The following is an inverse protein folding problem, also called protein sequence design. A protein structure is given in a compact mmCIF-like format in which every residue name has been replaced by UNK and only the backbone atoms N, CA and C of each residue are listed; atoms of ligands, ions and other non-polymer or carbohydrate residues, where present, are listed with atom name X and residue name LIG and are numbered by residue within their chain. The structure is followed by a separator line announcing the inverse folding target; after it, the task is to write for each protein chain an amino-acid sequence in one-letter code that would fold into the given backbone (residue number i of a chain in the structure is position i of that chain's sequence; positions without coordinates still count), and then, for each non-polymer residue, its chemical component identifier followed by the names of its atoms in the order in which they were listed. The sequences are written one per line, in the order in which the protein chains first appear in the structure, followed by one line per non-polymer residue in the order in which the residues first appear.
data_IF_710519470360
#
_entry.id   IF_710519470360
#
_cell.length_a   1.000
_cell.length_b   1.000
_cell.length_c   1.000
_cell.angle_alpha   90.00
_cell.angle_beta   90.00
_cell.angle_gamma   90.00
#
_symmetry.space_group_name_H-M   'P 1'
#
loop_
_entity.id
_entity.type
_entity.pdbx_description
1 polymer ?
#
# COMPACT_ATOMS: atom_id res chain seq x y z
N UNK A 1 -28.82 41.95 22.07
CA UNK A 1 -28.85 40.36 22.75
C UNK A 1 -28.07 39.24 21.39
N UNK A 2 -27.25 39.02 21.70
CA UNK A 2 -26.12 38.23 21.17
C UNK A 2 -25.77 37.69 20.05
N UNK A 3 -24.80 38.22 19.65
CA UNK A 3 -24.12 37.75 17.91
C UNK A 3 -23.29 36.51 18.74
N UNK A 4 -23.65 35.32 18.85
CA UNK A 4 -22.80 34.19 19.07
C UNK A 4 -23.27 32.68 18.51
N UNK A 5 -23.20 32.89 17.15
CA UNK A 5 -23.26 31.55 16.58
C UNK A 5 -22.49 31.38 15.27
N UNK A 6 -20.85 31.45 16.49
CA UNK A 6 -19.91 30.90 15.72
C UNK A 6 -19.46 29.69 16.45
N UNK A 7 -18.72 28.75 16.58
CA UNK A 7 -18.13 27.56 16.78
C UNK A 7 -18.91 26.20 16.95
N UNK A 8 -19.90 26.01 16.17
CA UNK A 8 -20.46 24.69 15.35
C UNK A 8 -18.98 23.61 14.87
N UNK A 9 -18.71 23.13 15.89
CA UNK A 9 -17.41 22.00 15.53
C UNK A 9 -17.27 21.42 14.18
N UNK A 10 -16.25 22.09 13.55
CA UNK A 10 -15.79 21.28 12.23
C UNK A 10 -15.16 19.84 12.31
N UNK A 11 -15.27 18.92 13.33
CA UNK A 11 -15.41 17.67 13.62
C UNK A 11 -15.88 17.25 12.20
N UNK A 12 -15.37 17.02 11.42
CA UNK A 12 -15.74 16.41 9.83
C UNK A 12 -14.95 15.10 10.41
N UNK A 13 -15.58 14.44 10.09
CA UNK A 13 -15.31 12.74 10.03
C UNK A 13 -14.25 12.47 9.24
N UNK A 14 -12.94 11.93 9.30
CA UNK A 14 -11.94 11.68 8.03
C UNK A 14 -12.61 10.73 7.27
N UNK A 15 -13.31 9.94 8.19
CA UNK A 15 -14.12 8.71 6.87
C UNK A 15 -15.07 9.35 6.27
N UNK A 16 -15.56 10.16 6.60
CA UNK A 16 -16.89 10.46 5.82
C UNK A 16 -15.86 11.60 4.51
N UNK A 17 -14.68 12.45 4.53
CA UNK A 17 -13.83 12.76 3.83
C UNK A 17 -13.05 12.26 2.50
N UNK A 18 -13.13 10.92 2.67
CA UNK A 18 -12.40 10.31 2.03
C UNK A 18 -13.46 9.06 1.04
N UNK A 19 -14.54 8.80 1.75
CA UNK A 19 -15.60 8.36 1.01
C UNK A 19 -16.12 8.49 -0.75
N UNK A 20 -15.47 10.18 -1.03
CA UNK A 20 -15.31 10.39 -2.34
C UNK A 20 -14.24 10.25 -3.42
N UNK A 21 -14.58 9.98 -3.60
CA UNK A 21 -14.03 8.56 -4.91
C UNK A 21 -12.30 10.03 -5.24
N UNK A 22 -12.78 11.29 -5.91
CA UNK A 22 -12.39 11.58 -6.27
C UNK A 22 -11.05 12.71 -5.61
N UNK A 23 -11.47 12.58 -4.03
CA UNK A 23 -10.44 13.38 -3.12
C UNK A 23 -9.51 12.15 -2.38
N UNK A 24 -9.94 10.28 -3.01
CA UNK A 24 -9.12 10.34 -2.50
C UNK A 24 -8.16 9.51 -3.46
N UNK A 25 -8.59 9.16 -4.76
CA UNK A 25 -7.58 9.69 -5.99
C UNK A 25 -6.51 10.63 -5.97
N UNK A 26 -6.90 11.93 -5.61
CA UNK A 26 -5.71 12.93 -6.02
C UNK A 26 -5.12 12.75 -4.23
N UNK A 27 -5.38 12.37 -3.38
CA UNK A 27 -4.17 12.09 -2.48
C UNK A 27 -3.71 11.14 -2.52
N UNK A 28 -3.99 10.02 -3.02
CA UNK A 28 -3.42 8.64 -3.78
C UNK A 28 -2.12 9.00 -5.17
N UNK A 29 -3.03 9.73 -6.11
CA UNK A 29 -2.05 10.34 -7.00
C UNK A 29 -0.68 11.23 -6.38
N UNK A 30 -0.81 12.17 -5.26
CA UNK A 30 0.10 12.79 -5.07
C UNK A 30 1.34 12.01 -3.87
N UNK A 31 0.43 11.06 -3.16
CA UNK A 31 1.23 10.36 -2.57
C UNK A 31 2.21 8.90 -3.36
N UNK A 32 2.08 8.78 -4.38
CA UNK A 32 2.29 7.82 -5.43
C UNK A 32 3.69 7.86 -5.60
N UNK A 33 4.06 8.79 -6.07
CA UNK A 33 5.40 9.03 -6.46
C UNK A 33 6.68 8.91 -5.26
N UNK A 34 5.96 9.61 -4.14
CA UNK A 34 6.92 9.26 -3.22
C UNK A 34 6.68 8.06 -1.93
N UNK A 35 5.96 7.28 -2.52
CA UNK A 35 6.23 5.58 -2.26
C UNK A 35 7.09 5.03 -3.58
N UNK A 36 6.47 5.00 -4.53
CA UNK A 36 7.02 4.34 -5.90
C UNK A 36 8.58 4.42 -6.13
N UNK A 37 9.15 5.85 -5.98
CA UNK A 37 10.61 6.14 -5.86
C UNK A 37 11.27 5.11 -4.81
N UNK A 38 11.23 5.16 -3.69
CA UNK A 38 11.88 4.68 -2.47
C UNK A 38 11.63 3.14 -2.36
N UNK A 39 10.38 2.92 -3.04
CA UNK A 39 10.16 1.13 -3.33
C UNK A 39 11.43 0.65 -4.32
N UNK A 40 10.82 1.40 -5.52
CA UNK A 40 12.11 1.07 -6.29
C UNK A 40 13.55 0.81 -5.78
N UNK A 41 13.79 1.96 -5.50
CA UNK A 41 15.06 2.33 -4.75
C UNK A 41 15.62 0.83 -4.03
N UNK A 42 14.93 0.38 -3.35
CA UNK A 42 14.90 -0.66 -1.97
C UNK A 42 15.11 -1.84 -2.74
N UNK A 43 13.90 -1.83 -3.29
CA UNK A 43 13.89 -2.91 -3.60
C UNK A 43 15.53 -3.91 -5.44
N UNK A 44 15.63 -2.68 -5.40
CA UNK A 44 16.69 -2.54 -6.24
C UNK A 44 18.26 -2.97 -5.85
N UNK A 45 18.37 -2.13 -4.66
CA UNK A 45 19.23 -2.43 -3.60
C UNK A 45 19.24 -3.73 -2.93
N UNK A 46 18.05 -4.08 -2.91
CA UNK A 46 17.93 -5.24 -1.58
C UNK A 46 18.35 -6.18 -3.05
N UNK A 47 17.71 -6.43 -4.00
CA UNK A 47 18.60 -7.46 -5.28
C UNK A 47 19.74 -7.86 -5.49
N UNK A 48 20.38 -6.32 -6.03
CA UNK A 48 21.87 -6.52 -5.97
C UNK A 48 22.20 -6.98 -4.55
N UNK A 49 21.85 -6.55 -3.34
CA UNK A 49 22.51 -6.88 -2.11
C UNK A 49 22.63 -8.47 -2.36
N UNK A 50 21.52 -9.04 -2.12
CA UNK A 50 20.91 -10.32 -1.85
C UNK A 50 21.84 -11.46 -3.41
N UNK A 51 21.85 -10.88 -4.45
CA UNK A 51 22.59 -11.70 -5.47
C UNK A 51 23.71 -11.83 -5.86
N UNK A 52 24.53 -10.37 -5.36
CA UNK A 52 25.74 -10.75 -5.61
C UNK A 52 26.75 -10.66 -4.57
N UNK A 53 26.35 -10.54 -3.40
CA UNK A 53 27.04 -10.11 -2.13
C UNK A 53 26.30 -10.95 -1.04
N UNK A 54 25.86 -11.65 -0.75
CA UNK A 54 25.49 -12.82 0.49
C UNK A 54 26.21 -14.08 0.25
N UNK A 55 26.76 -14.79 0.94
CA UNK A 55 27.54 -15.91 0.92
C UNK A 55 26.55 -16.99 0.37
N UNK A 56 27.35 -18.37 0.17
CA UNK A 56 26.60 -19.46 -0.52
C UNK A 56 25.89 -19.91 1.39
N UNK A 57 25.17 -20.79 1.30
CA UNK A 57 24.67 -21.32 2.48
C UNK A 57 25.25 -22.55 2.84
N UNK A 58 25.07 -23.55 3.87
CA UNK A 58 25.25 -24.69 4.05
C UNK A 58 25.11 -25.65 3.45
N UNK A 59 23.87 -25.61 3.44
CA UNK A 59 22.74 -26.68 2.50
C UNK A 59 22.32 -26.43 1.59
N UNK A 60 21.93 -24.79 0.94
CA UNK A 60 21.61 -24.61 -0.46
C UNK A 60 22.54 -24.03 -1.10
N UNK A 61 23.86 -23.85 -0.70
CA UNK A 61 25.06 -23.20 -2.01
C UNK A 61 24.12 -22.07 -2.54
N UNK A 62 24.79 -21.64 -3.63
CA UNK A 62 24.21 -20.51 -3.83
C UNK A 62 22.96 -20.63 -4.17
N UNK A 63 22.15 -21.35 -4.38
CA UNK A 63 20.98 -21.75 -4.52
C UNK A 63 20.12 -20.76 -3.52
N UNK A 64 20.85 -20.32 -2.45
CA UNK A 64 19.96 -19.43 -1.28
C UNK A 64 19.70 -18.34 -1.87
N UNK A 65 20.69 -17.36 -2.85
CA UNK A 65 20.46 -16.53 -3.33
C UNK A 65 18.96 -15.86 -4.11
N UNK A 66 18.04 -17.30 -4.74
CA UNK A 66 16.84 -17.09 -5.11
C UNK A 66 16.17 -16.27 -3.88
N UNK A 67 16.36 -16.81 -2.64
CA UNK A 67 15.05 -16.71 -1.62
C UNK A 67 15.20 -15.16 -1.44
N UNK A 68 16.16 -14.35 -1.86
CA UNK A 68 16.24 -12.55 -1.76
C UNK A 68 15.19 -12.16 -2.99
N UNK A 69 14.65 -12.90 -4.00
CA UNK A 69 13.80 -12.29 -4.58
C UNK A 69 12.24 -13.03 -4.78
N UNK A 70 12.10 -14.58 -4.28
CA UNK A 70 11.39 -15.32 -4.36
C UNK A 70 10.23 -14.91 -3.05
N UNK A 71 10.84 -15.00 -1.67
CA UNK A 71 10.31 -14.20 -0.93
C UNK A 71 9.51 -13.31 -0.47
N UNK A 72 10.38 -12.20 -0.64
CA UNK A 72 9.67 -10.79 -0.96
C UNK A 72 8.13 -10.75 -2.19
N UNK A 73 8.78 -11.45 -3.32
CA UNK A 73 7.78 -11.93 -4.49
C UNK A 73 6.55 -12.24 -3.98
N UNK A 74 6.85 -13.05 -3.05
CA UNK A 74 5.67 -13.93 -2.62
C UNK A 74 5.02 -13.54 -1.74
N UNK A 75 5.52 -12.61 -0.70
CA UNK A 75 4.77 -11.54 0.35
C UNK A 75 4.04 -10.53 -0.60
N UNK A 76 4.76 -9.77 -1.27
CA UNK A 76 3.96 -8.91 -2.17
C UNK A 76 2.86 -9.67 -2.75
N UNK A 77 2.95 -10.39 -3.29
CA UNK A 77 1.74 -10.96 -4.32
C UNK A 77 0.76 -11.49 -3.49
N UNK A 78 0.98 -12.15 -2.07
CA UNK A 78 -0.05 -12.35 -1.27
C UNK A 78 -0.75 -11.17 -0.41
N UNK A 79 -0.37 -10.17 0.08
CA UNK A 79 -0.85 -8.89 0.16
C UNK A 79 -1.41 -8.56 -1.29
N UNK A 80 -1.42 -8.55 -2.48
CA UNK A 80 -2.21 -7.74 -3.72
C UNK A 80 -3.59 -8.61 -3.35
N UNK A 81 -3.79 -9.76 -3.41
CA UNK A 81 -4.34 -10.95 -3.94
C UNK A 81 -5.73 -10.74 -2.38
N UNK A 82 -4.81 -10.30 -0.73
CA UNK A 82 -5.93 -9.93 0.36
C UNK A 82 -6.07 -8.79 0.09
N UNK A 83 -5.41 -7.58 -0.49
CA UNK A 83 -6.22 -6.47 -0.88
C UNK A 83 -7.39 -6.48 -1.57
N UNK A 84 -7.59 -7.41 -2.78
CA UNK A 84 -8.39 -7.84 -4.09
C UNK A 84 -9.22 -8.25 -3.22
N UNK A 85 -9.44 -9.62 -1.87
CA UNK A 85 -10.14 -10.02 -1.59
C UNK A 85 -11.46 -9.34 -0.58
N UNK A 86 -9.93 -7.75 0.42
CA UNK A 86 -10.95 -7.19 1.01
C UNK A 86 -11.95 -6.23 -0.01
N UNK A 87 -11.46 -5.91 -0.99
CA UNK A 87 -11.81 -4.66 -1.92
C UNK A 87 -13.25 -5.60 -2.25
N UNK A 88 -13.23 -6.83 -2.69
CA UNK A 88 -14.52 -7.56 -3.13
C UNK A 88 -15.37 -7.70 -2.00
N UNK A 89 -14.84 -8.54 -0.84
CA UNK A 89 -15.94 -8.02 0.50
C UNK A 89 -16.50 -6.83 0.25
N UNK A 90 -15.66 -5.41 0.35
CA UNK A 90 -16.40 -4.39 0.34
C UNK A 90 -17.14 -3.95 -0.47
N UNK A 91 -16.89 -4.37 -1.31
CA UNK A 91 -17.85 -3.68 -2.77
C UNK A 91 -19.31 -4.60 -2.72
N UNK A 92 -18.90 -6.00 -2.37
CA UNK A 92 -20.07 -6.80 -2.32
C UNK A 92 -20.92 -6.59 -1.27
N UNK A 93 -20.69 -6.10 0.28
CA UNK A 93 -21.47 -5.67 1.38
C UNK A 93 -22.00 -5.11 1.39
N UNK A 94 -20.97 -3.38 1.17
CA UNK A 94 -21.56 -2.09 1.09
C UNK A 94 -21.82 -1.50 0.02
N UNK A 95 -21.45 -2.06 -1.39
CA UNK A 95 -21.47 -1.70 -2.67
C UNK A 95 -20.45 0.24 -2.78
N UNK A 96 -19.42 -0.16 -2.19
CA UNK A 96 -18.30 0.71 -1.87
C UNK A 96 -17.92 1.51 -3.57
N UNK A 97 -18.20 2.72 -3.64
CA UNK A 97 -17.80 3.44 -5.08
C UNK A 97 -16.00 3.61 -5.14
N UNK A 98 -15.56 3.20 -4.06
CA UNK A 98 -13.73 3.35 -4.41
C UNK A 98 -13.50 1.81 -4.43
N UNK A 99 -14.32 0.56 -3.90
CA UNK A 99 -14.05 -0.24 -4.06
C UNK A 99 -14.27 -1.30 -5.55
N UNK A 100 -15.13 -0.68 -6.32
CA UNK A 100 -14.94 -1.15 -7.45
C UNK A 100 -14.56 -0.35 -8.78
N UNK A 101 -13.39 0.85 -8.29
CA UNK A 101 -12.62 1.35 -9.17
C UNK A 101 -11.15 0.65 -9.29
#
# INVERSE_FOLDING_TARGET
MNATQSLTARTGNFFHRYANPGRFLRLGARLQPWLTWPALALSAAGIVWGLFFSPADWQQGDSVRIMYVHVPAAWLASSGYMALAVCSLLSLVWRHPLADL
#
